data_IF_398007288765
#
_entry.id   IF_398007288765
#
_cell.length_a   1.000
_cell.length_b   1.000
_cell.length_c   1.000
_cell.angle_alpha   90.00
_cell.angle_beta   90.00
_cell.angle_gamma   90.00
#
_symmetry.space_group_name_H-M   'P 1'
#
loop_
_entity.id
_entity.type
_entity.pdbx_description
1 polymer ?
#
# COMPACT_ATOMS: atom_id res chain seq x y z
N UNK A 1 97.12 -6.49 -2.71
CA UNK A 1 96.42 -5.19 -2.03
C UNK A 1 94.93 -5.02 -3.17
N UNK A 2 93.78 -4.55 -1.95
CA UNK A 2 92.65 -4.63 -2.42
C UNK A 2 92.26 -3.40 -2.73
N UNK A 3 91.40 -3.45 -4.10
CA UNK A 3 91.26 -2.51 -4.91
C UNK A 3 89.56 -2.35 -4.08
N UNK A 4 89.83 -1.16 -3.80
CA UNK A 4 88.37 -0.59 -2.75
C UNK A 4 87.22 -0.03 -3.34
N UNK A 5 86.16 -1.09 -3.13
CA UNK A 5 84.54 -1.08 -3.63
C UNK A 5 83.65 0.20 -3.63
N UNK A 6 84.38 1.52 -3.44
CA UNK A 6 83.95 2.13 -3.41
C UNK A 6 83.77 3.38 -4.33
N UNK A 7 83.34 3.53 -5.50
CA UNK A 7 82.83 4.20 -6.41
C UNK A 7 81.57 4.87 -6.35
N UNK A 8 81.03 5.61 -5.50
CA UNK A 8 79.57 7.09 -5.96
C UNK A 8 78.70 6.33 -6.66
N UNK A 9 77.57 7.12 -5.83
CA UNK A 9 76.42 7.60 -6.43
C UNK A 9 75.64 7.65 -5.02
N UNK A 10 75.17 9.09 -4.48
CA UNK A 10 73.99 9.68 -3.93
C UNK A 10 73.06 9.52 -5.03
N UNK A 11 72.04 8.53 -4.69
CA UNK A 11 70.51 8.97 -5.02
C UNK A 11 69.98 7.62 -4.43
N UNK A 12 70.23 7.68 -3.10
CA UNK A 12 68.79 7.34 -2.36
C UNK A 12 67.50 8.28 -2.30
N UNK A 13 66.91 7.52 -3.77
CA UNK A 13 65.92 8.05 -4.60
C UNK A 13 64.82 8.26 -2.84
N UNK A 14 64.34 9.77 -3.19
CA UNK A 14 63.27 9.96 -2.51
C UNK A 14 61.69 9.05 -2.41
N UNK A 15 61.92 7.91 -2.02
CA UNK A 15 61.07 7.30 -1.14
C UNK A 15 60.79 7.75 0.47
N UNK A 16 60.51 9.04 0.06
CA UNK A 16 59.99 9.92 1.33
C UNK A 16 58.39 9.58 1.10
N UNK A 17 57.87 8.36 1.72
CA UNK A 17 56.40 7.56 2.23
C UNK A 17 55.00 8.31 1.68
N UNK A 18 55.00 8.11 0.38
CA UNK A 18 53.71 7.64 -0.18
C UNK A 18 53.12 6.74 0.44
N UNK A 19 53.30 6.40 1.39
CA UNK A 19 52.51 5.40 2.40
C UNK A 19 51.29 6.13 2.77
N UNK A 20 50.44 6.18 1.27
CA UNK A 20 48.95 6.35 1.00
C UNK A 20 48.67 5.28 2.08
N UNK A 21 48.03 5.86 3.68
CA UNK A 21 47.24 5.37 4.61
C UNK A 21 45.86 4.92 4.20
N UNK A 22 46.30 3.36 3.16
CA UNK A 22 44.78 2.96 3.14
C UNK A 22 44.55 2.20 4.43
N UNK A 23 44.58 2.57 6.03
CA UNK A 23 44.16 2.05 6.74
C UNK A 23 43.09 1.49 6.66
N UNK A 24 42.59 0.42 6.51
CA UNK A 24 41.15 -0.08 6.59
C UNK A 24 39.88 0.46 7.33
N UNK A 25 39.38 0.68 6.73
CA UNK A 25 38.09 1.45 7.53
C UNK A 25 36.86 0.57 7.62
N UNK A 26 36.25 0.53 8.69
CA UNK A 26 34.91 -0.70 9.00
C UNK A 26 33.97 0.25 8.60
N UNK A 27 32.88 -1.21 7.66
CA UNK A 27 31.72 -0.93 7.09
C UNK A 27 31.03 -0.88 8.40
N UNK A 28 30.45 0.40 8.54
CA UNK A 28 29.50 0.40 10.37
C UNK A 28 28.22 -0.29 9.60
N UNK A 29 27.38 -0.72 10.68
CA UNK A 29 26.50 -1.63 10.63
C UNK A 29 24.98 -1.52 10.21
N UNK A 30 24.87 0.10 10.76
CA UNK A 30 24.03 1.22 10.09
C UNK A 30 23.94 1.17 8.52
N UNK A 31 25.59 0.73 7.67
CA UNK A 31 24.97 1.54 6.80
C UNK A 31 24.90 -0.01 5.87
N UNK A 32 25.25 -1.49 6.73
CA UNK A 32 24.53 -2.73 5.94
C UNK A 32 23.14 -2.74 6.11
N UNK A 33 22.73 -2.23 7.09
CA UNK A 33 21.18 -2.26 7.45
C UNK A 33 20.42 -1.60 6.41
N UNK A 34 20.89 0.14 6.37
CA UNK A 34 20.51 0.71 5.40
C UNK A 34 20.41 0.21 4.03
N UNK A 35 21.12 -0.60 3.60
CA UNK A 35 21.27 -1.19 2.08
C UNK A 35 20.55 -2.37 1.89
N UNK A 36 20.55 -2.76 3.06
CA UNK A 36 19.52 -4.26 2.86
C UNK A 36 18.02 -3.83 2.95
N UNK A 37 18.01 -2.48 3.45
CA UNK A 37 16.30 -1.90 3.73
C UNK A 37 16.24 -1.08 2.23
N UNK A 38 17.48 -0.78 1.45
CA UNK A 38 17.37 -0.20 0.11
C UNK A 38 16.78 -0.86 -0.83
N UNK A 39 17.70 -2.49 -0.55
CA UNK A 39 17.26 -3.39 -1.80
C UNK A 39 15.77 -3.82 -0.95
N UNK A 40 14.63 -3.57 -0.23
CA UNK A 40 13.46 -4.15 -0.23
C UNK A 40 12.69 -3.03 -0.58
N UNK A 41 12.78 -1.44 -0.30
CA UNK A 41 12.05 -0.72 -0.34
C UNK A 41 11.23 -0.57 -1.95
N UNK A 42 11.79 -1.32 -3.29
CA UNK A 42 10.47 -1.71 -4.01
C UNK A 42 9.07 -2.29 -3.55
N UNK A 43 9.08 -2.99 -2.72
CA UNK A 43 8.26 -3.27 -1.69
C UNK A 43 6.62 -2.16 -1.54
N UNK A 44 7.63 -1.21 -1.41
CA UNK A 44 6.08 -0.26 -1.29
C UNK A 44 5.56 0.52 -2.80
N UNK A 45 5.78 -0.40 -3.47
CA UNK A 45 4.40 -0.32 -4.65
C UNK A 45 3.54 -1.18 -4.55
N UNK A 46 3.33 -2.32 -3.68
CA UNK A 46 2.74 -3.45 -3.48
C UNK A 46 1.54 -2.90 -2.53
N UNK A 47 1.72 -2.07 -1.31
CA UNK A 47 0.92 -1.48 -0.31
C UNK A 47 1.01 -0.31 0.44
N UNK A 48 0.51 0.03 1.12
CA UNK A 48 0.73 1.37 1.54
C UNK A 48 1.46 1.24 2.71
N UNK A 49 1.20 0.00 3.30
CA UNK A 49 1.82 -0.27 4.69
C UNK A 49 3.06 -0.25 4.44
N UNK A 50 3.87 -0.89 3.22
CA UNK A 50 4.80 -1.13 3.32
C UNK A 50 5.89 0.17 2.79
N UNK A 51 5.27 1.14 2.43
CA UNK A 51 6.05 2.57 2.58
C UNK A 51 6.86 2.96 3.94
N UNK A 52 6.63 1.99 4.74
CA UNK A 52 7.28 2.06 6.14
C UNK A 52 9.28 1.71 6.10
N UNK A 53 9.21 0.80 4.88
CA UNK A 53 10.40 -0.20 4.64
C UNK A 53 11.65 1.22 4.15
N UNK A 54 10.91 1.88 2.67
CA UNK A 54 12.19 3.17 2.21
C UNK A 54 12.40 4.02 3.48
N UNK A 55 11.18 4.51 4.50
CA UNK A 55 11.31 5.56 5.22
C UNK A 55 12.48 4.98 6.16
N UNK A 56 12.42 3.71 6.96
CA UNK A 56 13.09 3.35 7.67
C UNK A 56 14.65 2.65 6.88
N UNK A 57 14.48 3.10 5.59
CA UNK A 57 15.92 2.80 4.93
C UNK A 57 16.66 4.21 4.54
N UNK A 58 15.71 5.19 4.49
CA UNK A 58 16.22 6.73 4.79
C UNK A 58 16.93 7.21 5.59
N UNK A 59 16.32 6.43 6.98
CA UNK A 59 16.37 7.04 8.59
C UNK A 59 17.92 6.54 8.57
N UNK A 60 18.05 5.19 8.62
CA UNK A 60 19.34 4.19 9.01
C UNK A 60 20.28 4.69 8.18
N UNK A 61 19.97 4.77 6.44
CA UNK A 61 21.13 5.61 5.75
C UNK A 61 21.38 7.57 6.06
N UNK A 62 20.77 7.88 6.90
CA UNK A 62 21.42 9.23 7.29
C UNK A 62 21.65 9.17 8.42
N UNK A 63 21.21 8.19 9.89
CA UNK A 63 22.35 8.06 10.77
C UNK A 63 23.80 7.34 10.32
N UNK A 64 23.63 6.86 9.67
CA UNK A 64 24.79 6.04 9.05
C UNK A 64 26.11 7.37 8.36
N UNK A 65 25.32 8.12 7.51
CA UNK A 65 25.69 9.47 7.04
C UNK A 65 26.37 10.32 7.78
N UNK A 66 25.70 10.44 8.97
CA UNK A 66 25.95 11.18 9.82
C UNK A 66 27.32 10.58 10.63
N UNK A 67 27.22 9.62 11.26
CA UNK A 67 28.01 8.91 12.02
C UNK A 67 29.69 8.51 11.05
N UNK A 68 28.93 8.51 9.89
CA UNK A 68 30.71 8.46 9.12
C UNK A 68 31.15 9.99 8.98
N UNK A 69 30.14 10.96 9.33
CA UNK A 69 31.07 12.15 9.08
C UNK A 69 31.27 13.05 10.21
N UNK A 70 31.31 11.94 11.58
CA UNK A 70 31.82 12.16 13.25
C UNK A 70 33.16 11.71 13.14
N UNK A 71 33.06 10.46 12.48
CA UNK A 71 34.30 9.61 12.65
C UNK A 71 34.91 9.11 10.80
N UNK A 72 35.19 10.04 10.69
CA UNK A 72 36.00 10.11 9.20
C UNK A 72 37.16 8.97 8.83
N UNK A 73 37.69 8.64 9.85
CA UNK A 73 39.09 8.06 10.20
C UNK A 73 38.81 6.43 9.72
N UNK A 74 38.09 6.29 10.84
CA UNK A 74 37.21 4.95 11.78
C UNK A 74 36.07 3.97 10.91
N UNK A 75 35.64 5.29 9.89
CA UNK A 75 34.13 4.23 9.45
C UNK A 75 34.90 4.87 7.66
N UNK A 76 34.03 4.04 6.80
CA UNK A 76 33.93 4.27 5.45
C UNK A 76 32.67 3.88 5.24
N UNK A 77 32.40 4.12 3.84
CA UNK A 77 31.18 3.20 3.38
C UNK A 77 29.84 4.85 3.25
N UNK A 78 30.47 6.17 3.14
CA UNK A 78 30.06 7.11 2.87
C UNK A 78 28.96 6.76 1.24
N UNK A 79 29.69 6.93 0.24
CA UNK A 79 28.86 6.26 -1.26
C UNK A 79 27.93 5.19 -0.75
N UNK A 80 27.93 4.24 -0.09
CA UNK A 80 26.91 3.16 0.17
C UNK A 80 25.93 3.70 0.72
N UNK A 81 25.69 4.45 1.72
CA UNK A 81 24.86 5.41 2.53
C UNK A 81 24.51 6.37 1.94
N UNK A 82 25.04 7.06 1.11
CA UNK A 82 24.07 7.85 -0.11
C UNK A 82 23.24 6.70 -0.70
N UNK A 83 23.76 6.18 -1.61
CA UNK A 83 23.07 5.24 -2.48
C UNK A 83 22.25 4.77 -1.96
N UNK A 84 22.05 4.15 -0.49
CA UNK A 84 20.84 3.56 -0.17
C UNK A 84 19.57 4.22 0.50
N UNK A 85 20.17 5.94 0.75
CA UNK A 85 19.31 6.72 0.75
C UNK A 85 18.49 7.21 -0.56
N UNK A 86 19.16 7.29 -1.54
CA UNK A 86 18.89 7.77 -2.87
C UNK A 86 17.73 6.42 -3.59
N UNK A 87 18.13 5.57 -3.37
CA UNK A 87 17.29 4.43 -3.55
C UNK A 87 15.50 4.17 -2.46
N UNK A 88 16.20 4.41 -1.71
CA UNK A 88 14.78 4.50 -0.61
C UNK A 88 14.16 5.98 -0.79
N UNK A 89 14.49 6.71 -1.53
CA UNK A 89 13.86 7.87 -1.42
C UNK A 89 13.14 7.89 -2.76
N UNK A 90 14.04 7.71 -4.10
CA UNK A 90 13.23 6.97 -5.27
C UNK A 90 11.95 6.30 -5.29
N UNK A 91 12.03 5.01 -4.41
CA UNK A 91 11.05 4.02 -4.17
C UNK A 91 9.79 4.35 -3.34
N UNK A 92 10.15 5.40 -2.26
CA UNK A 92 9.00 5.85 -1.77
C UNK A 92 8.28 6.97 -2.38
N UNK A 93 9.05 7.68 -3.06
CA UNK A 93 8.52 8.91 -3.82
C UNK A 93 7.90 8.41 -5.37
N UNK A 94 8.30 7.06 -5.96
CA UNK A 94 7.70 6.24 -6.73
C UNK A 94 6.57 5.80 -6.60
N UNK A 95 6.76 5.02 -5.34
CA UNK A 95 5.21 4.21 -4.66
C UNK A 95 3.99 5.00 -4.24
N UNK A 96 4.54 6.24 -3.84
CA UNK A 96 3.66 7.22 -3.23
C UNK A 96 2.98 7.63 -4.63
N UNK A 97 3.36 7.97 -5.69
CA UNK A 97 3.16 7.98 -6.80
C UNK A 97 2.18 7.25 -7.22
N UNK A 98 2.47 6.36 -7.83
CA UNK A 98 2.36 4.94 -8.03
C UNK A 98 0.84 4.45 -7.10
N UNK A 99 0.76 4.42 -5.85
CA UNK A 99 -0.14 3.96 -5.09
C UNK A 99 -1.59 5.35 -5.47
N UNK A 100 -0.83 6.33 -5.32
CA UNK A 100 -1.63 7.78 -5.31
C UNK A 100 -2.58 7.82 -6.63
N UNK A 101 -1.99 7.36 -7.55
CA UNK A 101 -2.51 7.48 -8.91
C UNK A 101 -3.74 6.06 -9.18
N UNK A 102 -3.30 4.90 -8.55
CA UNK A 102 -4.17 3.87 -8.74
C UNK A 102 -5.54 4.75 -7.78
N UNK A 103 -5.18 4.89 -6.72
CA UNK A 103 -6.52 5.62 -6.00
C UNK A 103 -7.32 6.01 -6.14
N UNK A 104 -6.51 6.93 -7.18
CA UNK A 104 -7.03 8.37 -7.97
C UNK A 104 -8.23 7.66 -9.05
N UNK A 105 -7.72 6.89 -9.54
CA UNK A 105 -7.70 6.51 -10.99
C UNK A 105 -9.13 5.45 -10.73
N UNK A 106 -9.09 4.61 -9.55
CA UNK A 106 -10.52 3.58 -9.00
C UNK A 106 -11.66 4.53 -9.24
N UNK A 107 -11.75 6.20 -8.73
CA UNK A 107 -13.25 6.53 -8.51
C UNK A 107 -13.50 7.06 -9.79
N UNK A 108 -14.74 6.96 -10.63
CA UNK A 108 -14.83 7.80 -11.93
C UNK A 108 -14.86 9.07 -11.92
N UNK A 109 -15.46 9.96 -12.50
CA UNK A 109 -15.40 11.13 -12.71
C UNK A 109 -17.35 11.48 -12.12
N UNK A 110 -17.42 12.18 -11.11
CA UNK A 110 -18.57 12.85 -10.53
C UNK A 110 -19.03 12.12 -9.68
N UNK A 111 -18.32 10.29 -9.11
CA UNK A 111 -18.93 9.50 -8.73
C UNK A 111 -18.52 9.80 -7.03
N UNK A 112 -18.98 9.33 -5.73
CA UNK A 112 -18.26 9.63 -4.49
C UNK A 112 -18.13 8.26 -4.07
N UNK A 113 -16.62 8.24 -3.47
CA UNK A 113 -16.27 7.07 -2.09
C UNK A 113 -16.90 6.54 -1.14
N UNK A 114 -17.97 5.36 -1.41
CA UNK A 114 -18.83 5.13 -0.10
C UNK A 114 -18.04 4.39 0.92
N UNK A 115 -18.01 4.20 1.71
CA UNK A 115 -17.56 2.40 2.57
C UNK A 115 -18.50 2.45 3.96
N UNK A 116 -19.11 1.11 4.22
CA UNK A 116 -19.50 0.37 4.84
C UNK A 116 -19.54 1.15 6.67
N UNK A 117 -18.84 1.85 7.03
CA UNK A 117 -18.59 2.70 8.00
C UNK A 117 -19.79 4.01 8.15
N UNK A 118 -20.20 3.95 6.81
CA UNK A 118 -21.24 5.51 6.76
C UNK A 118 -22.55 5.08 6.62
N UNK A 119 -22.89 3.04 6.35
CA UNK A 119 -24.29 2.64 6.36
C UNK A 119 -24.30 2.30 7.75
N UNK A 120 -23.92 2.10 8.89
CA UNK A 120 -23.67 1.74 10.49
C UNK A 120 -24.44 2.67 10.93
N UNK A 121 -25.13 2.25 11.73
CA UNK A 121 -26.31 2.90 12.81
C UNK A 121 -25.37 3.89 13.87
N UNK A 122 -25.48 4.65 14.70
CA UNK A 122 -24.66 5.07 15.47
C UNK A 122 -24.60 4.03 16.82
N UNK A 123 -23.76 3.61 17.87
CA UNK A 123 -23.86 3.13 19.28
C UNK A 123 -24.93 3.19 19.98
N UNK A 124 -25.60 2.58 20.02
CA UNK A 124 -27.26 2.12 20.81
C UNK A 124 -28.31 2.66 19.84
N UNK A 125 -28.01 2.85 18.36
CA UNK A 125 -29.55 2.59 17.84
C UNK A 125 -29.91 1.43 16.99
N UNK A 126 -31.20 1.56 16.60
CA UNK A 126 -31.02 0.23 16.51
C UNK A 126 -30.81 -0.52 14.76
N UNK A 127 -30.18 -1.97 15.22
CA UNK A 127 -29.53 -2.39 13.72
C UNK A 127 -29.94 -1.88 12.53
N UNK A 128 -31.58 -1.36 12.29
CA UNK A 128 -32.10 -1.59 11.17
C UNK A 128 -31.86 0.39 11.19
N UNK A 129 -31.38 1.09 11.79
CA UNK A 129 -31.50 2.44 11.61
C UNK A 129 -30.76 2.42 10.71
N UNK A 130 -31.52 3.77 9.38
CA UNK A 130 -30.41 4.18 8.58
C UNK A 130 -30.12 5.46 8.79
N UNK A 131 -28.62 5.80 8.86
CA UNK A 131 -27.57 6.83 9.42
C UNK A 131 -27.74 8.07 8.41
N UNK A 132 -27.79 8.95 9.46
CA UNK A 132 -27.59 10.57 8.44
C UNK A 132 -26.91 10.23 7.33
N UNK A 133 -25.79 9.53 7.54
CA UNK A 133 -24.84 9.51 6.47
C UNK A 133 -24.98 8.44 5.26
N UNK A 134 -26.08 7.92 5.70
CA UNK A 134 -26.78 6.81 4.41
C UNK A 134 -27.32 7.77 3.66
N UNK A 135 -28.24 8.32 4.32
CA UNK A 135 -29.37 9.30 3.77
C UNK A 135 -28.73 10.29 2.62
N UNK A 136 -27.64 10.86 3.03
CA UNK A 136 -26.89 12.00 2.03
C UNK A 136 -26.06 11.05 1.05
N UNK A 137 -25.72 9.84 0.90
CA UNK A 137 -25.42 9.22 -0.24
C UNK A 137 -26.63 8.80 -1.29
N UNK A 138 -28.07 8.67 -0.59
CA UNK A 138 -29.70 8.57 -1.24
C UNK A 138 -29.56 9.57 -2.86
N UNK A 139 -29.81 8.86 -3.65
CA UNK A 139 -29.73 9.20 -4.99
C UNK A 139 -28.16 9.50 -5.89
N UNK A 140 -27.19 9.63 -5.09
CA UNK A 140 -25.92 9.77 -5.78
C UNK A 140 -25.17 8.56 -6.32
N UNK A 141 -24.40 8.89 -7.08
CA UNK A 141 -23.32 8.21 -7.82
C UNK A 141 -22.06 7.78 -7.09
N UNK A 142 -22.05 6.27 -6.85
CA UNK A 142 -20.82 5.96 -5.85
C UNK A 142 -20.37 5.02 -6.19
N UNK A 143 -18.60 4.84 -5.65
CA UNK A 143 -18.05 3.71 -5.59
C UNK A 143 -18.00 3.28 -4.39
N UNK A 144 -18.82 1.90 -4.38
CA UNK A 144 -18.30 1.09 -3.26
C UNK A 144 -17.66 -0.23 -3.15
N UNK A 145 -16.92 -0.57 -1.75
CA UNK A 145 -15.74 -1.63 -2.00
C UNK A 145 -16.57 -2.73 -1.32
N UNK A 146 -16.57 -4.10 -1.93
CA UNK A 146 -16.87 -5.44 -1.02
C UNK A 146 -16.31 -6.61 -1.78
N UNK A 147 -17.02 -7.76 -1.02
CA UNK A 147 -17.52 -8.74 -1.38
C UNK A 147 -18.82 -9.48 -2.06
N UNK A 148 -18.67 -10.03 -3.02
CA UNK A 148 -20.05 -10.71 -3.34
C UNK A 148 -20.25 -12.27 -2.51
N UNK A 149 -21.60 -11.50 -1.77
CA UNK A 149 -22.24 -13.07 -1.04
C UNK A 149 -22.33 -13.84 -2.21
N UNK A 150 -21.86 -15.35 -2.04
CA UNK A 150 -22.35 -16.49 -2.58
C UNK A 150 -23.58 -16.54 -2.96
N UNK A 151 -24.23 -16.67 -4.17
CA UNK A 151 -25.34 -17.08 -4.59
C UNK A 151 -25.36 -18.60 -4.73
N UNK A 152 -26.13 -19.66 -5.29
CA UNK A 152 -26.06 -21.03 -6.13
C UNK A 152 -25.65 -20.62 -7.49
N UNK A 153 -25.77 -19.57 -7.89
CA UNK A 153 -25.12 -18.90 -9.03
C UNK A 153 -23.86 -18.31 -9.62
N UNK A 154 -22.79 -19.12 -10.26
CA UNK A 154 -21.41 -18.45 -10.01
C UNK A 154 -21.25 -17.59 -11.47
N UNK A 155 -21.86 -17.75 -12.75
CA UNK A 155 -21.92 -17.44 -13.70
C UNK A 155 -22.97 -16.59 -14.15
N UNK A 156 -22.79 -15.13 -14.88
CA UNK A 156 -24.01 -14.32 -15.69
C UNK A 156 -24.83 -13.87 -14.66
N UNK A 157 -23.99 -13.40 -13.48
CA UNK A 157 -24.92 -12.98 -12.38
C UNK A 157 -25.27 -11.38 -12.37
N UNK A 158 -26.54 -10.85 -12.81
CA UNK A 158 -26.75 -9.61 -13.27
C UNK A 158 -27.20 -8.98 -11.73
N UNK A 159 -27.36 -9.95 -10.98
CA UNK A 159 -27.94 -9.25 -9.19
C UNK A 159 -27.10 -9.84 -8.46
N UNK A 160 -26.45 -9.20 -7.41
CA UNK A 160 -26.53 -9.84 -5.78
C UNK A 160 -25.81 -8.90 -4.38
N UNK A 161 -25.64 -9.42 -3.78
CA UNK A 161 -25.20 -8.67 -2.38
C UNK A 161 -24.02 -8.65 -2.18
N UNK A 162 -23.67 -7.55 -2.23
CA UNK A 162 -22.94 -6.91 -1.74
C UNK A 162 -22.16 -6.63 -0.14
N UNK A 163 -21.27 -7.45 0.15
CA UNK A 163 -20.88 -7.55 1.99
C UNK A 163 -19.89 -6.55 2.43
N UNK A 164 -20.19 -6.06 3.53
CA UNK A 164 -18.46 -5.41 3.98
C UNK A 164 -17.51 -6.55 4.07
N UNK A 165 -17.42 -7.88 4.40
CA UNK A 165 -16.62 -8.63 4.80
C UNK A 165 -17.00 -9.88 4.81
N UNK A 166 -15.74 -10.94 4.51
CA UNK A 166 -16.30 -12.42 4.10
C UNK A 166 -17.01 -13.59 5.36
N UNK A 167 -16.24 -12.85 6.39
CA UNK A 167 -15.92 -13.54 7.97
C UNK A 167 -17.61 -14.06 8.35
N UNK A 168 -18.91 -13.03 8.18
CA UNK A 168 -20.23 -12.88 8.85
C UNK A 168 -20.93 -13.97 7.79
N UNK A 169 -20.22 -13.72 6.37
CA UNK A 169 -21.20 -14.34 5.37
C UNK A 169 -20.52 -15.93 4.74
N UNK A 170 -18.90 -16.31 4.80
CA UNK A 170 -18.94 -17.67 4.50
C UNK A 170 -18.68 -18.69 5.67
N UNK A 171 -18.50 -18.17 6.91
CA UNK A 171 -18.65 -19.05 7.55
C UNK A 171 -19.99 -19.19 8.93
N UNK A 172 -21.46 -19.12 8.42
CA UNK A 172 -22.28 -19.26 9.15
C UNK A 172 -22.96 -17.63 9.76
N UNK A 173 -22.13 -16.92 9.64
CA UNK A 173 -22.82 -15.49 10.76
C UNK A 173 -24.67 -15.01 9.51
N UNK A 174 -24.83 -14.41 9.85
CA UNK A 174 -26.21 -13.86 9.23
C UNK A 174 -26.22 -11.97 9.14
N UNK A 175 -25.17 -11.40 8.18
CA UNK A 175 -24.63 -10.33 7.91
C UNK A 175 -25.77 -9.40 8.68
N UNK A 176 -25.07 -8.35 9.31
CA UNK A 176 -25.59 -7.45 9.63
C UNK A 176 -26.87 -6.89 8.63
N UNK A 177 -28.03 -6.32 8.30
CA UNK A 177 -28.88 -5.60 7.20
C UNK A 177 -28.31 -4.47 6.70
N UNK A 178 -27.35 -3.94 7.84
CA UNK A 178 -26.71 -2.41 7.32
C UNK A 178 -25.12 -2.67 6.24
N UNK A 179 -24.87 -4.42 6.68
CA UNK A 179 -23.66 -4.55 6.37
C UNK A 179 -24.25 -5.13 4.82
N UNK A 180 -25.37 -5.26 4.26
CA UNK A 180 -25.62 -5.32 3.00
C UNK A 180 -26.46 -4.58 2.03
N UNK A 181 -25.89 -4.65 0.65
CA UNK A 181 -26.25 -3.64 -0.33
C UNK A 181 -26.35 -4.24 -1.72
N UNK A 182 -27.88 -4.75 -1.94
CA UNK A 182 -27.96 -5.26 -3.21
C UNK A 182 -27.79 -4.67 -4.57
N UNK A 183 -26.79 -5.34 -4.89
CA UNK A 183 -26.11 -4.56 -6.40
C UNK A 183 -26.90 -4.95 -7.73
N UNK A 184 -27.24 -4.45 -8.78
CA UNK A 184 -28.15 -4.33 -9.47
C UNK A 184 -27.26 -4.06 -10.88
N UNK A 185 -26.75 -5.27 -11.83
CA UNK A 185 -25.79 -4.45 -12.67
C UNK A 185 -26.52 -3.86 -13.80
N UNK A 186 -25.82 -3.35 -14.55
CA UNK A 186 -26.11 -2.24 -16.20
C UNK A 186 -26.19 -3.52 -17.16
N UNK A 187 -25.31 -4.34 -16.99
CA UNK A 187 -24.81 -5.16 -18.33
C UNK A 187 -25.90 -6.20 -17.45
N UNK A 188 -26.60 -6.76 -18.86
CA UNK A 188 -27.89 -7.97 -18.66
C UNK A 188 -26.81 -9.69 -18.88
N UNK A 189 -25.62 -9.26 -18.91
CA UNK A 189 -24.84 -10.13 -19.29
C UNK A 189 -24.11 -10.76 -17.88
N UNK A 190 -23.80 -10.03 -17.27
CA UNK A 190 -23.86 -10.51 -15.81
C UNK A 190 -22.39 -11.04 -15.88
N UNK A 191 -21.73 -10.99 -14.91
CA UNK A 191 -20.36 -11.27 -14.10
C UNK A 191 -20.27 -12.57 -13.54
N UNK A 192 -18.84 -13.16 -13.68
CA UNK A 192 -18.60 -14.64 -12.94
C UNK A 192 -18.83 -14.16 -11.48
N UNK A 193 -18.91 -15.21 -10.64
CA UNK A 193 -18.38 -14.93 -9.21
C UNK A 193 -16.62 -14.71 -8.68
N UNK A 194 -16.59 -14.19 -8.00
CA UNK A 194 -15.33 -14.07 -7.57
C UNK A 194 -15.03 -13.94 -5.98
N UNK A 195 -14.19 -14.22 -5.45
CA UNK A 195 -14.25 -14.02 -3.71
C UNK A 195 -13.28 -12.93 -3.07
N UNK A 196 -12.98 -12.25 -4.35
CA UNK A 196 -12.08 -11.18 -4.38
C UNK A 196 -12.66 -9.55 -3.89
N UNK A 197 -11.90 -8.95 -3.23
CA UNK A 197 -12.75 -7.43 -2.92
C UNK A 197 -13.09 -7.41 -4.35
N UNK A 198 -14.04 -6.75 -4.50
CA UNK A 198 -14.65 -6.03 -5.64
C UNK A 198 -14.83 -4.38 -5.74
N UNK A 199 -14.76 -3.77 -6.68
CA UNK A 199 -14.62 -2.30 -6.56
C UNK A 199 -16.22 -2.18 -7.31
N UNK A 200 -17.50 -2.12 -6.82
CA UNK A 200 -19.26 -1.53 -7.58
C UNK A 200 -19.10 0.19 -7.68
N UNK A 201 -18.98 0.79 -9.05
CA UNK A 201 -20.17 2.12 -9.46
C UNK A 201 -20.85 1.94 -9.50
N UNK A 202 -21.81 2.71 -9.21
CA UNK A 202 -23.44 2.77 -9.41
C UNK A 202 -24.33 3.96 -8.72
N UNK A 203 -25.40 3.79 -8.95
CA UNK A 203 -26.41 4.58 -8.02
C UNK A 203 -26.93 4.10 -6.79
N UNK A 204 -26.37 4.78 -5.68
CA UNK A 204 -26.99 4.37 -4.58
C UNK A 204 -28.97 4.78 -4.44
N UNK A 205 -28.94 3.95 -3.77
CA UNK A 205 -30.52 4.44 -3.34
C UNK A 205 -30.96 3.80 -1.87
N UNK A 206 -31.70 4.25 -1.02
CA UNK A 206 -32.08 3.48 -0.08
C UNK A 206 -33.48 3.66 0.37
N UNK A 207 -34.07 2.12 0.36
CA UNK A 207 -35.12 1.58 0.10
C UNK A 207 -35.45 0.82 1.43
N UNK A 208 -35.99 1.57 2.14
CA UNK A 208 -36.95 0.68 3.64
C UNK A 208 -37.59 -0.32 3.55
N UNK A 209 -37.44 -1.42 3.55
CA UNK A 209 -38.47 -2.47 3.18
C UNK A 209 -39.84 -2.48 3.85
N UNK A 210 -40.68 -1.56 3.08
CA UNK A 210 -42.22 -2.18 3.67
C UNK A 210 -42.32 -3.71 2.78
N UNK A 211 -42.91 -4.57 3.99
CA UNK A 211 -42.96 -5.75 3.37
C UNK A 211 -42.48 -7.10 2.42
N UNK A 212 -41.75 -7.84 3.00
CA UNK A 212 -41.34 -9.15 2.36
C UNK A 212 -41.75 -9.56 0.75
N UNK A 213 -40.79 -9.92 0.10
CA UNK A 213 -40.73 -11.12 -0.60
C UNK A 213 -39.26 -10.74 -0.76
N UNK A 214 -38.26 -12.20 -0.50
CA UNK A 214 -37.23 -13.05 -0.90
C UNK A 214 -35.95 -12.51 0.08
N UNK A 215 -35.52 -13.12 0.74
CA UNK A 215 -34.46 -13.05 1.36
C UNK A 215 -33.30 -11.87 2.67
N UNK A 216 -34.56 -11.83 3.47
CA UNK A 216 -33.61 -11.27 5.11
C UNK A 216 -33.31 -10.03 4.88
N UNK A 217 -34.03 -8.86 4.06
CA UNK A 217 -34.48 -7.33 4.26
C UNK A 217 -33.34 -6.75 3.60
N UNK A 218 -32.83 -6.04 2.62
CA UNK A 218 -32.08 -5.28 2.18
C UNK A 218 -32.27 -3.58 2.26
N UNK A 219 -31.87 -2.79 2.68
CA UNK A 219 -32.09 -1.21 2.75
C UNK A 219 -31.19 -0.32 1.67
N UNK A 220 -30.68 -1.16 1.57
CA UNK A 220 -29.40 -0.05 0.45
C UNK A 220 -28.94 -0.62 -0.77
N UNK A 221 -29.27 -0.25 -1.86
CA UNK A 221 -29.13 -0.45 -3.18
C UNK A 221 -28.22 0.06 -4.30
N UNK A 222 -27.55 -0.56 -4.96
CA UNK A 222 -27.23 0.36 -6.12
C UNK A 222 -27.42 -0.62 -7.22
N UNK A 223 -27.91 0.73 -8.24
CA UNK A 223 -28.47 0.49 -9.30
C UNK A 223 -27.66 0.70 -10.25
N UNK A 224 -27.70 0.49 -11.43
CA UNK A 224 -26.80 0.77 -13.01
C UNK A 224 -25.30 0.50 -12.81
N UNK A 225 -24.94 -0.75 -11.74
CA UNK A 225 -24.06 -0.76 -11.50
C UNK A 225 -22.86 -0.79 -12.33
N UNK A 226 -21.53 -1.00 -12.14
CA UNK A 226 -20.47 -1.56 -13.21
C UNK A 226 -19.57 -1.99 -12.22
N UNK A 227 -18.92 -2.61 -12.53
CA UNK A 227 -17.62 -3.35 -12.03
C UNK A 227 -16.23 -3.15 -12.61
N UNK A 228 -15.83 -2.60 -11.93
CA UNK A 228 -14.06 -1.97 -12.07
C UNK A 228 -12.99 -2.50 -11.45
#
# INVERSE_FOLDING_TARGET
>A
MASGLFDSSETLSSTAASEGDERYRAIGGAVVAAGVLALLSPLAFLDWWLAVVPVLGIVLGLVAWRDIGARPTELGGKRLAIAAISLSACALVGGLIYQSAVYAQELPPGFLRANYSMLQPLPGDPPTAIPDSARELDGRDVLLKGYMYPGKQQQGIVQFLLVRDQGDCCFGGNPKITDRVLVQLRDKTGIEFSPRLRKIAGRFAVRPTGTAALDGGVLYHLEDAVVR
#
